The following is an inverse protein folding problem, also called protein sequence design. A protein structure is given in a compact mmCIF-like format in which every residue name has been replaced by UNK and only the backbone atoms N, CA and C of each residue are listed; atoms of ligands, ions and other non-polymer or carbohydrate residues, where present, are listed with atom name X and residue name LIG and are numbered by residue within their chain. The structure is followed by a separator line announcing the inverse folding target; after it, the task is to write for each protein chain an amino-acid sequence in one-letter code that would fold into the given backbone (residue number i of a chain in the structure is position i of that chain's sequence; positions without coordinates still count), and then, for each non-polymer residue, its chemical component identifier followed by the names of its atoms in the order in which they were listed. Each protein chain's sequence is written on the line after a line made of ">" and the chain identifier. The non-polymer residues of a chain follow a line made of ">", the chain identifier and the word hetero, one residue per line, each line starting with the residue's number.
data_IF_386439659162
#
_entry.id   IF_386439659162
#
_cell.length_a   1.000
_cell.length_b   1.000
_cell.length_c   1.000
_cell.angle_alpha   90.00
_cell.angle_beta   90.00
_cell.angle_gamma   90.00
#
_symmetry.space_group_name_H-M   'P 1'
#
loop_
_entity.id
_entity.type
_entity.pdbx_description
1 polymer ?
#
# COMPACT_ATOMS: atom_id res chain seq x y z
N UNK A 1 -8.29 2.28 8.45
CA UNK A 1 -8.51 0.83 8.70
C UNK A 1 -7.84 0.51 9.15
N UNK A 2 -7.50 -0.30 10.49
CA UNK A 2 -6.50 -0.40 11.17
C UNK A 2 -6.10 -1.97 10.89
N UNK A 3 -5.23 -2.50 11.10
CA UNK A 3 -4.93 -3.87 11.03
C UNK A 3 -5.45 -5.02 11.97
N UNK A 4 -6.13 -5.92 11.65
CA UNK A 4 -6.75 -7.09 12.66
C UNK A 4 -5.98 -8.19 13.07
N UNK A 5 -5.27 -8.39 14.13
CA UNK A 5 -4.31 -9.31 14.41
C UNK A 5 -5.43 -10.93 14.62
N UNK A 6 -6.58 -10.60 14.69
CA UNK A 6 -7.89 -11.91 14.77
C UNK A 6 -8.00 -11.99 13.53
N UNK A 7 -7.99 -11.43 12.69
CA UNK A 7 -8.62 -11.84 10.73
C UNK A 7 -7.51 -12.83 10.75
N UNK A 8 -8.07 -14.07 9.97
CA UNK A 8 -7.14 -15.16 9.32
C UNK A 8 -6.21 -14.69 7.94
N UNK A 9 -6.65 -13.45 7.31
CA UNK A 9 -5.66 -12.50 6.31
C UNK A 9 -4.62 -12.94 6.99
N UNK A 10 -3.36 -12.46 5.99
CA UNK A 10 -1.93 -12.43 6.38
C UNK A 10 -1.84 -10.89 6.39
N UNK A 11 -0.81 -10.45 7.07
CA UNK A 11 -1.15 -8.73 7.45
C UNK A 11 -1.17 -8.20 6.18
N UNK A 12 0.17 -8.79 5.51
CA UNK A 12 0.35 -8.02 4.22
C UNK A 12 -0.63 -7.84 3.05
N UNK A 13 -2.13 -8.22 3.03
CA UNK A 13 -3.11 -8.47 2.37
C UNK A 13 -3.30 -7.49 3.54
N UNK A 14 -3.95 -7.35 4.56
CA UNK A 14 -4.94 -6.34 5.12
C UNK A 14 -4.41 -5.02 4.55
N UNK A 15 -2.73 -4.66 4.61
CA UNK A 15 -2.00 -3.42 4.46
C UNK A 15 -2.44 -3.10 3.13
N UNK A 16 -2.42 -4.01 2.63
CA UNK A 16 -2.08 -3.95 0.65
C UNK A 16 -3.49 -3.49 0.42
N UNK A 17 -4.39 -4.25 1.05
CA UNK A 17 -6.11 -3.58 1.22
C UNK A 17 -6.35 -2.37 1.80
N UNK A 18 -5.89 -1.81 2.89
CA UNK A 18 -5.83 -0.69 3.34
C UNK A 18 -5.88 0.79 2.62
N UNK A 19 -4.32 0.21 1.84
CA UNK A 19 -3.88 1.52 0.68
C UNK A 19 -4.46 1.30 -0.33
N UNK A 20 -5.16 0.23 -0.72
CA UNK A 20 -5.83 0.57 -1.76
C UNK A 20 -7.16 1.08 -1.96
N UNK A 21 -8.16 0.72 -0.25
CA UNK A 21 -9.03 1.37 -0.05
C UNK A 21 -8.73 2.96 0.31
N UNK A 22 -7.66 3.30 0.41
CA UNK A 22 -7.28 4.41 0.82
C UNK A 22 -7.21 5.46 -0.64
N UNK A 23 -6.30 5.01 -1.22
CA UNK A 23 -6.22 5.40 -2.57
C UNK A 23 -7.79 5.55 -3.42
N UNK A 24 -8.67 4.33 -3.30
CA UNK A 24 -10.09 4.72 -4.04
C UNK A 24 -10.56 5.72 -3.15
N UNK A 25 -10.23 6.03 -1.90
CA UNK A 25 -11.14 7.10 -0.85
C UNK A 25 -10.40 8.98 -1.76
N UNK A 26 -9.27 8.90 -2.30
CA UNK A 26 -8.56 10.10 -2.86
C UNK A 26 -7.92 10.49 -1.93
N UNK A 27 -7.55 9.76 -0.55
CA UNK A 27 -6.54 10.15 0.77
C UNK A 27 -5.17 10.35 0.14
N UNK A 28 -5.00 9.12 -0.73
CA UNK A 28 -4.03 9.36 -1.58
C UNK A 28 -4.34 9.60 -3.10
N UNK A 29 -4.11 10.65 -3.88
CA UNK A 29 -4.21 11.18 -5.12
C UNK A 29 -3.15 10.52 -6.01
N UNK A 30 -3.58 10.34 -7.56
CA UNK A 30 -2.55 9.69 -8.51
C UNK A 30 -1.30 10.59 -8.59
N UNK A 31 0.02 9.60 -8.49
CA UNK A 31 1.06 10.40 -8.68
C UNK A 31 1.64 11.36 -7.52
N UNK A 32 0.42 11.09 -6.26
CA UNK A 32 1.47 11.02 -4.74
C UNK A 32 1.99 10.12 -4.74
N UNK A 33 3.12 10.63 -3.86
CA UNK A 33 3.97 9.95 -3.03
C UNK A 33 3.44 9.28 -1.73
N UNK A 34 3.68 8.06 -2.04
CA UNK A 34 2.74 7.02 -0.46
C UNK A 34 4.13 7.28 0.66
N UNK A 35 3.59 7.16 2.06
CA UNK A 35 4.33 6.62 3.48
C UNK A 35 5.52 5.45 3.22
N UNK A 36 6.79 6.30 3.39
CA UNK A 36 8.01 5.25 3.50
C UNK A 36 7.18 4.33 4.12
N UNK A 37 8.10 2.88 3.87
CA UNK A 37 7.88 1.88 4.15
C UNK A 37 8.26 1.42 5.57
N UNK A 38 9.24 2.57 6.65
CA UNK A 38 9.54 2.58 8.04
C UNK A 38 8.08 3.02 8.68
N UNK A 39 7.99 4.55 7.80
CA UNK A 39 6.48 5.44 8.15
C UNK A 39 4.84 4.17 8.35
N UNK A 40 4.91 3.32 7.02
CA UNK A 40 4.10 2.26 7.31
C UNK A 40 3.93 1.06 8.55
N UNK A 41 5.64 0.85 8.53
CA UNK A 41 5.76 -0.34 10.05
C UNK A 41 5.38 0.68 11.60
N UNK A 42 5.44 2.07 11.60
CA UNK A 42 5.33 3.22 12.77
C UNK A 42 3.98 2.88 12.72
N UNK A 43 3.17 3.20 11.55
CA UNK A 43 1.85 3.66 11.52
C UNK A 43 0.92 2.71 11.91
N UNK A 44 1.20 1.57 12.06
CA UNK A 44 0.85 0.16 11.72
C UNK A 44 1.26 -1.13 12.50
N UNK A 45 2.35 -0.91 13.03
CA UNK A 45 2.86 -1.79 14.19
C UNK A 45 3.55 -2.82 13.23
N UNK A 46 3.43 -3.16 12.25
CA UNK A 46 3.56 -4.28 11.81
C UNK A 46 5.06 -4.63 11.04
N UNK A 47 5.91 -5.42 11.35
CA UNK A 47 7.04 -5.79 10.26
C UNK A 47 7.49 -5.48 9.23
N UNK A 48 8.47 -4.80 9.11
CA UNK A 48 9.02 -3.79 8.11
C UNK A 48 8.80 -5.37 6.30
N UNK A 49 9.35 -6.73 6.68
CA UNK A 49 9.48 -7.52 5.59
C UNK A 49 7.60 -7.25 5.36
N UNK A 50 6.23 -7.39 5.98
CA UNK A 50 5.18 -7.66 5.65
C UNK A 50 4.82 -6.20 4.80
N UNK A 51 4.99 -4.97 5.57
CA UNK A 51 5.29 -3.85 4.60
C UNK A 51 5.24 -4.27 3.46
N UNK A 52 6.76 -4.81 3.41
CA UNK A 52 7.50 -4.46 2.20
C UNK A 52 6.59 -5.33 0.92
N UNK A 53 5.91 -6.64 1.88
CA UNK A 53 5.52 -7.57 0.63
C UNK A 53 4.05 -6.74 0.35
N UNK A 54 3.32 -6.21 1.33
CA UNK A 54 2.18 -5.14 0.88
C UNK A 54 2.54 -4.36 -0.37
N UNK A 55 3.39 -3.43 -0.02
CA UNK A 55 3.90 -2.41 -1.10
C UNK A 55 4.07 -3.23 -2.48
N UNK A 56 4.36 -4.43 -2.56
CA UNK A 56 4.76 -5.10 -3.91
C UNK A 56 3.56 -5.48 -3.89
N UNK A 57 2.80 -6.15 -3.95
CA UNK A 57 1.79 -6.50 -4.02
C UNK A 57 0.65 -5.34 -4.66
N UNK A 58 0.90 -4.23 -3.85
CA UNK A 58 0.48 -2.74 -4.45
C UNK A 58 0.78 -2.38 -5.99
N UNK A 59 2.17 -2.50 -6.09
CA UNK A 59 2.99 -2.53 -7.46
C UNK A 59 2.30 -3.12 -8.44
N UNK A 60 2.13 -4.82 -8.11
CA UNK A 60 2.11 -6.00 -9.06
C UNK A 60 0.83 -5.69 -9.65
N UNK A 61 -0.37 -4.88 -8.77
CA UNK A 61 -1.98 -4.54 -9.00
C UNK A 61 -2.11 -3.79 -9.80
N UNK A 62 -1.04 -2.99 -10.29
CA UNK A 62 -1.24 -1.54 -10.54
C UNK A 62 -1.69 -0.17 -10.04
N UNK A 63 -1.73 -0.62 -8.68
CA UNK A 63 -2.17 0.30 -7.61
C UNK A 63 -1.20 1.69 -7.40
N UNK A 64 0.21 0.85 -7.98
CA UNK A 64 1.31 1.88 -7.23
C UNK A 64 2.53 1.91 -7.84
N UNK A 65 3.45 2.81 -7.80
CA UNK A 65 4.78 2.41 -8.64
C UNK A 65 5.99 2.72 -8.18
N UNK A 66 6.58 1.93 -7.99
CA UNK A 66 8.30 2.08 -6.88
C UNK A 66 9.29 2.57 -8.05
N UNK A 67 9.58 3.99 -7.91
CA UNK A 67 10.62 4.86 -8.15
C UNK A 67 12.15 4.81 -7.28
N UNK A 68 13.21 3.76 -7.86
CA UNK A 68 13.91 3.51 -7.13
C UNK A 68 14.92 4.74 -6.45
N UNK A 69 15.60 5.00 -5.48
CA UNK A 69 15.54 6.20 -4.59
C UNK A 69 14.92 7.43 -4.37
N UNK A 70 13.48 7.28 -4.52
CA UNK A 70 13.02 8.55 -4.62
C UNK A 70 11.41 7.90 -4.43
N UNK A 71 11.31 6.77 -3.83
CA UNK A 71 10.14 5.77 -3.52
C UNK A 71 9.14 5.74 -3.91
N UNK A 72 7.62 5.54 -3.37
CA UNK A 72 6.71 4.54 -3.78
C UNK A 72 5.41 5.64 -3.84
N UNK A 73 4.94 5.65 -5.17
CA UNK A 73 4.20 6.48 -5.65
C UNK A 73 2.72 6.01 -6.08
N UNK A 74 1.14 6.48 -5.98
CA UNK A 74 0.43 6.18 -6.44
C UNK A 74 0.56 6.08 -8.22
N UNK A 75 -0.31 5.15 -8.58
CA UNK A 75 -0.24 5.00 -10.15
C UNK A 75 -1.30 6.21 -11.10
N UNK A 76 -0.87 6.37 -11.99
CA UNK A 76 -2.41 6.98 -12.93
C UNK A 76 -3.71 6.38 -12.59
N UNK A 77 -4.59 6.78 -12.82
CA UNK A 77 -6.14 6.10 -12.43
C UNK A 77 -6.19 5.19 -13.35
N UNK A 78 -5.76 5.08 -14.87
CA UNK A 78 -5.73 4.50 -16.26
C UNK A 78 -4.74 2.61 -15.91
N UNK A 79 -4.35 2.73 -14.80
CA UNK A 79 -3.89 1.53 -14.44
C UNK A 79 -3.97 0.45 -13.13
N UNK A 80 -5.62 1.45 -12.51
CA UNK A 80 -5.40 0.95 -11.48
C UNK A 80 -6.45 -0.50 -12.16
N UNK A 81 -6.10 -1.67 -11.03
CA UNK A 81 -7.33 -2.36 -11.67
C UNK A 81 -8.72 -2.32 -11.71
N UNK A 82 -8.93 -3.33 -12.76
CA UNK A 82 -10.46 -3.10 -12.56
C UNK A 82 -11.14 -4.23 -11.80
N UNK A 83 -12.21 -3.25 -11.27
CA UNK A 83 -13.16 -4.13 -10.48
C UNK A 83 -13.60 -5.71 -11.36
#
# INVERSE_FOLDING_TARGET
>A
MTIDHLDKRPFFEQLARIIADQIKAGEYEPRQVLPSETQLQQAHGIARGTVRHAMRILGEQGWTVTVQGRGTYVNDREHWPAE
#
